data_IF_263160751205
#
_entry.id   IF_263160751205
#
_cell.length_a   1.000
_cell.length_b   1.000
_cell.length_c   1.000
_cell.angle_alpha   90.00
_cell.angle_beta   90.00
_cell.angle_gamma   90.00
#
_symmetry.space_group_name_H-M   'P 1'
#
loop_
_entity.id
_entity.type
_entity.pdbx_description
1 polymer ?
#
# COMPACT_ATOMS: atom_id res chain seq x y z
N UNK A 1 -4.42 -22.29 16.52
CA UNK A 1 -4.34 -23.34 15.04
C UNK A 1 -2.79 -22.99 14.89
N UNK A 2 -2.78 -24.40 14.33
CA UNK A 2 -0.61 -24.16 13.99
C UNK A 2 -0.53 -23.15 13.06
N UNK A 3 0.90 -22.86 13.02
CA UNK A 3 1.51 -21.39 12.90
C UNK A 3 1.25 -21.55 10.79
N UNK A 4 1.33 -22.73 10.29
CA UNK A 4 0.94 -22.88 8.79
C UNK A 4 -0.35 -23.08 8.48
N UNK A 5 -1.57 -23.30 9.21
CA UNK A 5 -2.55 -22.89 8.89
C UNK A 5 -3.16 -21.41 8.98
N UNK A 6 -2.78 -20.67 10.24
CA UNK A 6 -2.78 -19.28 10.09
C UNK A 6 -2.01 -18.81 8.73
N UNK A 7 -1.16 -18.65 8.29
CA UNK A 7 -0.37 -18.38 7.16
C UNK A 7 -1.15 -18.89 6.27
N UNK A 8 -1.70 -19.88 5.49
CA UNK A 8 -2.44 -20.44 4.45
C UNK A 8 -3.66 -19.76 4.39
N UNK A 9 -4.57 -19.39 5.39
CA UNK A 9 -5.63 -18.84 5.63
C UNK A 9 -5.43 -16.97 5.17
N UNK A 10 -4.07 -16.51 5.69
CA UNK A 10 -3.92 -15.19 5.38
C UNK A 10 -3.50 -15.04 3.82
N UNK A 11 -2.78 -16.02 3.23
CA UNK A 11 -2.20 -16.13 1.72
C UNK A 11 -3.69 -16.19 1.53
N UNK A 12 -4.36 -17.37 1.23
CA UNK A 12 -5.89 -17.10 0.69
C UNK A 12 -7.13 -16.42 0.91
N UNK A 13 -6.89 -15.22 2.30
CA UNK A 13 -8.26 -13.96 2.28
C UNK A 13 -7.02 -13.39 1.37
N UNK A 14 -5.88 -12.72 1.16
CA UNK A 14 -4.85 -12.11 0.68
C UNK A 14 -5.14 -12.05 -1.31
N UNK A 15 -5.04 -13.29 -1.46
CA UNK A 15 -5.26 -13.76 -3.01
C UNK A 15 -6.24 -13.50 -3.22
N UNK A 16 -7.68 -13.73 -2.76
CA UNK A 16 -9.29 -13.74 -2.91
C UNK A 16 -9.76 -12.35 -3.34
N UNK A 17 -9.33 -11.29 -2.15
CA UNK A 17 -9.45 -10.08 -2.08
C UNK A 17 -8.89 -9.27 -3.63
N UNK A 18 -7.45 -9.68 -3.45
CA UNK A 18 -6.77 -9.22 -5.17
C UNK A 18 -7.30 -9.25 -6.24
N UNK A 19 -7.59 -10.50 -6.25
CA UNK A 19 -8.58 -11.14 -7.64
C UNK A 19 -9.92 -11.26 -7.77
N UNK A 20 -10.78 -10.22 -6.49
CA UNK A 20 -12.15 -10.54 -6.45
C UNK A 20 -13.03 -10.58 -7.34
N UNK A 21 -12.82 -9.33 -8.21
CA UNK A 21 -13.98 -9.32 -9.50
C UNK A 21 -13.49 -10.51 -10.51
N UNK A 22 -12.11 -10.45 -10.72
CA UNK A 22 -11.82 -12.24 -11.81
C UNK A 22 -12.52 -13.07 -11.45
N UNK A 23 -12.17 -13.28 -10.06
CA UNK A 23 -13.17 -14.49 -9.61
C UNK A 23 -14.77 -14.19 -9.58
N UNK A 24 -15.35 -13.07 -9.38
CA UNK A 24 -16.74 -13.18 -9.44
C UNK A 24 -17.09 -13.50 -11.14
N UNK A 25 -16.24 -12.75 -12.29
CA UNK A 25 -16.27 -13.28 -13.38
C UNK A 25 -16.39 -14.10 -14.14
N UNK A 26 -15.61 -14.99 -13.18
CA UNK A 26 -15.17 -16.44 -13.82
C UNK A 26 -16.38 -17.37 -13.07
N UNK A 27 -16.95 -16.80 -11.89
CA UNK A 27 -18.12 -17.56 -11.68
C UNK A 27 -18.72 -17.07 -11.68
N UNK A 28 -19.87 -16.26 -12.62
CA UNK A 28 -20.71 -15.69 -13.13
C UNK A 28 -20.89 -16.63 -14.22
N UNK A 29 -19.31 -16.63 -15.04
CA UNK A 29 -19.60 -17.08 -16.20
C UNK A 29 -20.11 -18.96 -16.52
N UNK A 30 -20.48 -19.50 -14.91
CA UNK A 30 -20.45 -20.86 -14.97
C UNK A 30 -21.89 -21.08 -14.07
N UNK A 31 -22.82 -19.79 -14.27
CA UNK A 31 -23.97 -20.01 -13.31
C UNK A 31 -24.55 -19.48 -14.49
N UNK A 32 -26.21 -20.25 -14.52
CA UNK A 32 -27.56 -19.54 -14.89
C UNK A 32 -27.53 -18.13 -14.87
N UNK A 33 -27.90 -17.72 -13.14
CA UNK A 33 -28.54 -16.63 -12.29
C UNK A 33 -27.30 -16.46 -11.45
N UNK A 34 -26.19 -15.61 -11.18
CA UNK A 34 -25.50 -15.70 -10.86
C UNK A 34 -25.60 -14.23 -10.01
N UNK A 35 -26.92 -13.61 -10.09
CA UNK A 35 -27.40 -12.44 -9.21
C UNK A 35 -28.51 -13.09 -8.05
N UNK A 36 -28.22 -14.34 -8.70
CA UNK A 36 -29.28 -14.96 -7.21
C UNK A 36 -28.48 -15.38 -6.10
N UNK A 37 -27.12 -15.84 -6.58
CA UNK A 37 -25.81 -16.64 -5.40
C UNK A 37 -25.84 -15.68 -3.93
N UNK A 38 -26.49 -16.41 -3.05
CA UNK A 38 -26.01 -15.72 -1.51
C UNK A 38 -25.13 -15.63 -1.10
N UNK A 39 -24.49 -14.65 -0.53
CA UNK A 39 -23.03 -13.80 -0.51
C UNK A 39 -21.65 -14.23 0.12
N UNK A 40 -22.59 -15.36 1.16
CA UNK A 40 -21.60 -16.14 1.91
C UNK A 40 -21.18 -17.50 0.78
N UNK A 41 -22.07 -18.08 -0.11
CA UNK A 41 -21.59 -19.09 -0.57
C UNK A 41 -20.70 -18.14 -1.78
N UNK A 42 -21.03 -16.93 -2.41
CA UNK A 42 -19.92 -16.61 -3.33
C UNK A 42 -18.72 -16.53 -3.07
N UNK A 43 -18.62 -15.94 -1.36
CA UNK A 43 -17.21 -15.99 -0.74
C UNK A 43 -16.75 -17.45 -0.80
N UNK A 44 -17.46 -18.12 -0.58
CA UNK A 44 -16.99 -20.00 -0.49
C UNK A 44 -16.25 -20.29 -2.05
N UNK A 45 -17.44 -20.05 -2.81
CA UNK A 45 -16.67 -20.36 -4.36
C UNK A 45 -15.45 -19.02 -4.87
N UNK A 46 -15.28 -18.16 -4.69
CA UNK A 46 -13.91 -17.28 -4.55
C UNK A 46 -12.98 -17.83 -3.94
N UNK A 47 -13.02 -18.47 -2.92
CA UNK A 47 -11.98 -19.55 -2.36
C UNK A 47 -11.45 -20.55 -3.12
N UNK A 48 -12.50 -21.05 -3.24
CA UNK A 48 -11.97 -22.69 -4.21
C UNK A 48 -11.73 -21.86 -5.52
N UNK A 49 -12.60 -20.98 -6.67
CA UNK A 49 -11.73 -20.55 -7.79
C UNK A 49 -10.49 -20.11 -7.85
N UNK A 50 -9.89 -19.46 -6.31
CA UNK A 50 -8.53 -19.12 -6.10
C UNK A 50 -7.65 -20.20 -6.39
N UNK A 51 -7.94 -21.06 -5.34
CA UNK A 51 -7.65 -22.29 -5.05
C UNK A 51 -7.05 -23.18 -6.48
N UNK A 52 -8.14 -23.35 -7.39
CA UNK A 52 -8.01 -23.48 -9.02
C UNK A 52 -7.09 -22.99 -10.04
N UNK A 53 -7.45 -21.45 -9.84
CA UNK A 53 -7.06 -20.81 -11.33
C UNK A 53 -5.41 -20.08 -10.85
N UNK A 54 -5.55 -19.81 -9.09
CA UNK A 54 -4.27 -19.37 -9.13
C UNK A 54 -3.30 -19.75 -7.99
N UNK A 55 -3.56 -20.88 -6.78
CA UNK A 55 -3.06 -21.04 -6.31
C UNK A 55 -2.48 -22.74 -6.56
N UNK A 56 -3.28 -23.25 -7.60
CA UNK A 56 -3.10 -24.58 -8.59
C UNK A 56 -2.87 -25.45 -7.77
N UNK A 57 -3.61 -25.89 -6.73
CA UNK A 57 -3.93 -26.76 -6.05
C UNK A 57 -4.73 -27.75 -6.63
N UNK A 58 -4.49 -29.25 -6.42
CA UNK A 58 -5.04 -30.45 -6.52
C UNK A 58 -6.70 -30.07 -6.70
N UNK A 59 -7.07 -30.29 -7.94
CA UNK A 59 -8.36 -30.10 -8.19
C UNK A 59 -9.47 -31.08 -7.56
N UNK A 60 -8.89 -32.00 -7.25
CA UNK A 60 -10.20 -33.32 -6.55
C UNK A 60 -10.02 -32.04 -5.20
N UNK A 61 -9.26 -32.23 -4.45
CA UNK A 61 -9.00 -31.88 -3.05
C UNK A 61 -9.58 -30.71 -3.04
N UNK A 62 -9.97 -29.26 -3.86
CA UNK A 62 -10.16 -27.96 -3.86
C UNK A 62 -11.57 -28.50 -4.41
N UNK A 63 -12.40 -29.02 -5.05
CA UNK A 63 -13.34 -29.51 -4.91
C UNK A 63 -14.16 -29.87 -4.45
N UNK A 64 -13.59 -30.66 -3.25
CA UNK A 64 -14.33 -31.68 -2.16
C UNK A 64 -14.17 -30.85 -1.01
N UNK A 65 -12.98 -30.20 -1.09
CA UNK A 65 -13.32 -29.01 0.45
C UNK A 65 -13.91 -27.55 -0.12
N UNK A 66 -14.19 -27.46 -1.36
CA UNK A 66 -14.95 -26.46 -1.52
C UNK A 66 -16.50 -26.61 -1.29
N UNK A 67 -17.19 -27.49 -1.47
CA UNK A 67 -18.22 -28.34 -1.93
C UNK A 67 -18.70 -28.72 -0.48
N UNK A 68 -17.24 -29.25 0.87
CA UNK A 68 -17.81 -28.91 1.93
C UNK A 68 -17.80 -27.99 2.56
N UNK A 69 -17.44 -26.96 2.40
CA UNK A 69 -17.24 -25.61 3.18
C UNK A 69 -18.43 -24.78 2.80
N UNK A 70 -19.41 -25.12 1.79
CA UNK A 70 -20.65 -24.54 1.50
C UNK A 70 -21.59 -25.11 1.93
N UNK A 71 -21.29 -26.61 1.97
CA UNK A 71 -22.38 -27.80 2.61
C UNK A 71 -22.36 -27.18 4.15
N UNK A 72 -21.66 -26.91 4.91
CA UNK A 72 -21.24 -26.40 6.33
C UNK A 72 -22.53 -25.49 6.80
N UNK A 73 -22.97 -24.50 6.08
CA UNK A 73 -23.47 -23.29 6.71
C UNK A 73 -24.67 -23.13 5.00
N UNK A 74 -24.87 -23.33 4.12
CA UNK A 74 -25.81 -23.60 3.02
C UNK A 74 -25.71 -24.85 2.32
N UNK A 75 -26.49 -26.07 3.20
CA UNK A 75 -26.99 -27.30 2.82
C UNK A 75 -27.28 -27.94 1.48
N UNK A 76 -28.36 -26.74 1.15
CA UNK A 76 -29.15 -26.32 0.03
C UNK A 76 -28.42 -26.07 -1.29
N UNK A 77 -27.42 -25.10 -1.49
CA UNK A 77 -26.37 -24.82 -2.22
C UNK A 77 -25.45 -25.51 -2.33
N UNK A 78 -24.78 -27.16 -2.10
CA UNK A 78 -23.92 -27.86 -1.87
C UNK A 78 -24.32 -28.42 -4.07
N UNK A 79 -25.65 -29.03 -4.65
CA UNK A 79 -25.46 -28.95 -5.55
C UNK A 79 -24.81 -27.79 -6.88
N UNK A 80 -25.30 -26.80 -6.43
CA UNK A 80 -24.91 -25.04 -6.91
C UNK A 80 -22.82 -25.42 -6.61
N UNK A 81 -22.11 -25.59 -5.97
CA UNK A 81 -21.45 -25.35 -5.11
C UNK A 81 -20.42 -26.82 -6.31
N UNK A 82 -21.02 -27.82 -6.09
CA UNK A 82 -20.36 -28.95 -6.68
C UNK A 82 -20.30 -28.60 -8.08
N UNK A 83 -21.31 -28.18 -9.59
CA UNK A 83 -21.81 -27.65 -10.19
C UNK A 83 -20.62 -26.77 -11.09
N UNK A 84 -20.33 -25.75 -10.34
CA UNK A 84 -19.57 -24.42 -10.58
C UNK A 84 -17.67 -25.02 -10.18
N UNK A 85 -17.52 -25.79 -9.03
CA UNK A 85 -16.47 -26.39 -9.36
C UNK A 85 -15.87 -27.44 -10.02
N UNK A 86 -17.14 -28.06 -11.08
CA UNK A 86 -16.19 -29.08 -12.01
C UNK A 86 -16.43 -27.99 -12.94
N UNK A 87 -17.31 -27.04 -13.36
CA UNK A 87 -16.84 -26.19 -14.51
C UNK A 87 -15.40 -25.76 -14.37
N UNK A 88 -15.33 -24.85 -13.40
CA UNK A 88 -14.24 -23.97 -12.94
C UNK A 88 -12.89 -25.05 -13.53
N UNK A 89 -12.99 -26.33 -12.92
CA UNK A 89 -12.17 -27.20 -13.19
C UNK A 89 -11.81 -27.73 -14.94
N UNK A 90 -13.01 -28.12 -15.68
CA UNK A 90 -12.87 -28.09 -17.06
C UNK A 90 -11.90 -26.65 -17.59
N UNK A 91 -12.81 -25.60 -17.70
CA UNK A 91 -12.02 -24.38 -18.15
C UNK A 91 -10.99 -23.96 -17.38
N UNK A 92 -10.08 -25.02 -16.85
CA UNK A 92 -8.73 -23.99 -16.08
C UNK A 92 -7.40 -24.29 -16.78
N UNK A 93 -7.21 -24.65 -17.83
CA UNK A 93 -6.61 -25.15 -18.91
C UNK A 93 -6.71 -24.23 -20.42
N UNK A 94 -7.69 -23.62 -20.08
CA UNK A 94 -8.09 -22.43 -21.31
C UNK A 94 -7.69 -21.02 -20.20
N UNK A 95 -7.44 -20.63 -18.83
CA UNK A 95 -7.20 -19.56 -18.47
C UNK A 95 -5.76 -19.53 -18.47
N UNK A 96 -5.62 -18.31 -19.22
CA UNK A 96 -6.74 -16.70 -18.55
C UNK A 96 -7.25 -16.63 -20.04
N UNK A 97 -7.50 -17.39 -20.82
CA UNK A 97 -8.94 -17.43 -21.87
C UNK A 97 -8.07 -16.58 -22.84
N UNK A 98 -6.88 -16.25 -23.26
CA UNK A 98 -5.97 -15.54 -24.38
C UNK A 98 -5.27 -15.64 -23.79
N UNK A 99 -4.40 -14.92 -25.11
CA UNK A 99 -2.58 -14.86 -24.50
C UNK A 99 -2.14 -13.35 -24.13
N UNK A 100 -1.61 -13.70 -23.21
CA UNK A 100 -1.34 -12.45 -22.04
C UNK A 100 -0.36 -11.25 -22.35
N UNK A 101 0.39 -11.20 -23.45
CA UNK A 101 1.32 -10.63 -23.98
C UNK A 101 0.33 -9.44 -25.17
N UNK A 102 -0.71 -10.31 -25.89
CA UNK A 102 -1.31 -9.34 -26.83
C UNK A 102 -2.91 -8.62 -25.90
N UNK A 103 -3.48 -9.31 -25.02
CA UNK A 103 -5.05 -9.22 -24.76
C UNK A 103 -4.62 -8.38 -23.48
N UNK A 104 -5.27 -7.47 -23.57
CA UNK A 104 -5.59 -6.80 -22.02
C UNK A 104 -6.62 -7.57 -21.07
N UNK A 105 -7.52 -7.94 -21.48
CA UNK A 105 -8.47 -8.93 -21.05
C UNK A 105 -8.05 -10.26 -20.01
N UNK A 106 -7.29 -10.90 -20.68
CA UNK A 106 -6.48 -11.78 -20.82
C UNK A 106 -5.36 -11.54 -19.37
N UNK A 107 -4.29 -10.46 -19.70
CA UNK A 107 -3.53 -9.79 -18.71
C UNK A 107 -4.25 -9.66 -17.39
N UNK A 108 -5.48 -8.94 -17.73
CA UNK A 108 -6.35 -8.55 -16.48
C UNK A 108 -7.21 -9.75 -15.59
N UNK A 109 -7.41 -10.46 -16.05
CA UNK A 109 -7.52 -11.79 -15.74
C UNK A 109 -6.93 -12.30 -15.03
N UNK A 110 -5.57 -12.45 -15.56
CA UNK A 110 -4.78 -13.60 -15.13
C UNK A 110 -3.93 -12.75 -13.82
N UNK A 111 -3.69 -11.21 -13.78
CA UNK A 111 -3.31 -10.72 -13.02
C UNK A 111 -4.01 -10.03 -11.84
N UNK A 112 -5.14 -10.57 -12.04
CA UNK A 112 -6.23 -10.38 -10.68
C UNK A 112 -7.07 -9.01 -11.00
N UNK A 113 -6.43 -7.76 -11.97
CA UNK A 113 -7.03 -6.74 -12.20
C UNK A 113 -8.69 -6.53 -13.27
N UNK A 114 -9.14 -4.97 -12.83
CA UNK A 114 -9.88 -4.92 -13.24
C UNK A 114 -9.74 -4.56 -14.74
N UNK A 115 -10.83 -4.84 -15.96
CA UNK A 115 -10.37 -4.78 -17.36
C UNK A 115 -9.72 -3.17 -17.61
N UNK A 116 -10.98 -1.90 -17.00
CA UNK A 116 -10.21 -1.01 -17.14
C UNK A 116 -9.12 -0.12 -16.72
N UNK A 117 -8.99 -0.76 -15.98
CA UNK A 117 -7.73 -0.39 -15.12
C UNK A 117 -6.18 -0.82 -15.85
N UNK A 118 -6.60 -1.66 -16.41
CA UNK A 118 -5.17 -2.84 -17.52
C UNK A 118 -5.57 -2.32 -18.89
N UNK A 119 -6.37 -1.84 -19.33
CA UNK A 119 -6.30 -1.32 -20.58
C UNK A 119 -5.71 0.43 -20.38
N UNK A 120 -6.24 1.14 -18.64
CA UNK A 120 -5.60 2.53 -18.98
C UNK A 120 -3.81 1.88 -18.55
N UNK A 121 -3.56 0.97 -17.71
CA UNK A 121 -2.04 1.08 -17.75
C UNK A 121 -1.54 0.81 -18.77
N UNK A 122 -2.03 -0.20 -19.96
CA UNK A 122 -1.27 -0.45 -20.95
C UNK A 122 -1.34 0.83 -22.06
N UNK A 123 -2.48 1.61 -22.10
CA UNK A 123 -2.21 2.68 -22.54
C UNK A 123 -1.26 3.49 -22.40
N UNK A 124 -0.85 3.58 -21.25
CA UNK A 124 0.32 4.78 -20.75
C UNK A 124 1.62 4.60 -20.34
N UNK A 125 1.55 3.12 -20.01
CA UNK A 125 2.73 2.62 -19.96
C UNK A 125 3.44 1.48 -21.55
N UNK A 126 2.39 1.17 -22.30
CA UNK A 126 2.61 0.04 -23.06
C UNK A 126 2.56 -1.15 -22.40
N UNK A 127 2.21 -2.33 -23.02
CA UNK A 127 1.44 -3.65 -22.67
C UNK A 127 2.67 -4.19 -21.99
N UNK A 128 3.72 -4.50 -21.85
CA UNK A 128 4.91 -5.19 -21.25
C UNK A 128 5.00 -4.47 -20.06
N UNK A 129 5.19 -3.17 -19.99
CA UNK A 129 5.68 -2.47 -18.76
C UNK A 129 4.17 -2.52 -17.64
N UNK A 130 3.02 -2.54 -18.17
CA UNK A 130 1.94 -2.63 -17.33
C UNK A 130 1.50 -4.09 -16.97
N UNK A 131 1.99 -5.26 -17.85
CA UNK A 131 2.24 -6.58 -17.28
C UNK A 131 3.11 -6.94 -16.09
N UNK A 132 4.35 -6.21 -16.65
CA UNK A 132 5.35 -6.26 -15.29
C UNK A 132 4.61 -5.65 -13.79
N UNK A 133 4.04 -4.36 -13.69
CA UNK A 133 3.40 -3.44 -12.74
C UNK A 133 2.20 -4.02 -12.33
N UNK A 134 1.20 -4.94 -12.84
CA UNK A 134 0.14 -5.85 -12.33
C UNK A 134 1.20 -6.87 -11.66
N UNK A 135 2.09 -7.62 -12.32
CA UNK A 135 2.66 -8.85 -11.61
C UNK A 135 3.38 -8.46 -10.50
N UNK A 136 4.02 -7.22 -10.79
CA UNK A 136 4.80 -7.17 -8.97
C UNK A 136 3.52 -6.48 -8.26
N UNK A 137 2.85 -6.06 -8.47
CA UNK A 137 1.68 -5.85 -7.48
C UNK A 137 1.38 -6.68 -7.03
N UNK A 138 1.07 -7.71 -7.39
CA UNK A 138 1.07 -9.29 -6.31
C UNK A 138 1.98 -9.64 -5.75
N UNK A 139 3.03 -9.61 -6.23
CA UNK A 139 4.55 -9.63 -5.30
C UNK A 139 4.08 -9.34 -3.76
N UNK A 140 4.43 -9.58 -2.26
CA UNK A 140 4.40 -9.70 -1.25
C UNK A 140 5.09 -8.37 -0.59
N UNK A 141 4.98 -7.18 -0.59
CA UNK A 141 5.02 -5.92 0.13
C UNK A 141 6.39 -6.37 0.36
N UNK A 142 7.97 -5.92 0.02
CA UNK A 142 8.63 -5.75 0.93
C UNK A 142 8.77 -4.85 2.59
N UNK A 143 9.25 -5.00 3.47
CA UNK A 143 9.44 -4.23 4.69
C UNK A 143 10.28 -3.52 4.35
N UNK A 144 10.54 -2.29 4.44
CA UNK A 144 11.35 -1.13 4.61
C UNK A 144 11.08 -0.72 5.80
N UNK A 145 12.27 -0.29 6.18
CA UNK A 145 12.16 0.52 7.58
C UNK A 145 13.21 1.99 7.53
N UNK A 146 12.88 2.97 8.69
CA UNK A 146 13.92 3.87 8.69
C UNK A 146 14.09 3.87 10.23
N UNK A 147 15.01 4.31 10.60
CA UNK A 147 16.12 4.21 12.15
C UNK A 147 15.42 5.91 12.48
N UNK A 148 14.74 6.00 13.51
CA UNK A 148 14.61 7.45 13.39
C UNK A 148 15.04 7.76 14.95
N UNK A 149 15.96 8.81 13.81
CA UNK A 149 17.46 9.60 14.63
C UNK A 149 17.24 10.26 15.93
N UNK A 150 16.16 11.00 16.12
CA UNK A 150 15.50 11.54 17.28
C UNK A 150 15.42 10.80 18.65
N UNK A 151 15.12 8.71 18.44
CA UNK A 151 15.08 8.20 19.07
C UNK A 151 16.50 7.27 19.80
N UNK A 152 17.03 7.16 18.35
CA UNK A 152 18.19 6.07 18.84
C UNK A 152 19.62 6.29 17.61
N UNK A 153 20.81 6.20 18.30
CA UNK A 153 21.73 6.15 17.36
C UNK A 153 21.84 5.02 16.42
N UNK A 154 21.76 5.48 15.18
CA UNK A 154 21.55 4.52 14.18
C UNK A 154 22.58 3.82 13.89
N UNK A 155 23.69 4.19 13.84
CA UNK A 155 24.98 2.78 13.93
C UNK A 155 24.99 2.01 14.62
N UNK A 156 24.43 2.19 16.32
CA UNK A 156 24.54 1.57 16.77
C UNK A 156 23.13 0.25 16.97
N UNK A 157 21.90 1.08 16.58
CA UNK A 157 20.65 0.08 15.80
C UNK A 157 20.88 -0.71 15.08
N UNK A 158 21.81 -0.26 14.52
CA UNK A 158 22.29 -1.33 13.36
C UNK A 158 23.30 -2.68 13.20
N UNK A 159 23.81 -2.12 14.28
CA UNK A 159 24.62 -3.18 15.00
C UNK A 159 24.30 -4.14 15.26
N UNK A 160 23.71 -3.37 16.34
CA UNK A 160 22.76 -4.62 17.61
C UNK A 160 21.51 -5.50 16.85
N UNK A 161 21.09 -5.22 15.51
CA UNK A 161 20.51 -5.70 14.65
C UNK A 161 21.78 -7.03 14.37
N UNK A 162 22.42 -6.85 13.78
CA UNK A 162 23.24 -7.86 12.89
C UNK A 162 23.98 -8.81 14.16
N UNK A 163 23.64 -8.17 15.43
CA UNK A 163 24.47 -8.74 16.64
C UNK A 163 23.38 -10.15 16.82
N UNK A 164 21.91 -9.39 16.85
CA UNK A 164 20.95 -10.51 16.92
C UNK A 164 20.60 -11.76 15.73
N UNK A 165 21.67 -11.35 14.75
CA UNK A 165 21.22 -12.11 13.38
C UNK A 165 20.25 -11.55 12.57
N UNK A 166 19.24 -10.50 12.63
CA UNK A 166 18.59 -9.71 11.72
C UNK A 166 19.13 -9.65 10.09
N UNK A 167 18.29 -10.47 9.61
CA UNK A 167 18.87 -10.16 8.21
C UNK A 167 18.18 -8.83 7.63
N UNK A 168 19.32 -7.48 7.48
CA UNK A 168 18.91 -6.37 7.11
C UNK A 168 19.17 -6.26 5.72
N UNK A 169 18.67 -6.29 4.50
CA UNK A 169 19.38 -5.40 3.05
C UNK A 169 19.44 -3.97 2.79
N UNK A 170 20.34 -3.36 2.41
CA UNK A 170 20.58 -2.03 1.97
C UNK A 170 20.15 -1.71 0.94
N UNK A 171 18.80 -0.87 0.54
CA UNK A 171 18.66 -0.62 -0.78
C UNK A 171 19.26 0.32 -2.22
N UNK A 172 19.90 0.96 -1.06
CA UNK A 172 20.55 2.12 -1.62
C UNK A 172 21.78 1.79 -2.58
N UNK A 173 22.16 0.67 -2.75
CA UNK A 173 23.32 0.02 -4.04
C UNK A 173 22.53 -0.48 -4.91
N UNK A 174 21.69 -0.65 -5.05
CA UNK A 174 20.50 -1.04 -6.53
C UNK A 174 20.16 -0.25 -6.84
N UNK A 175 19.77 1.27 -6.66
CA UNK A 175 19.30 2.39 -6.96
C UNK A 175 20.14 3.46 -6.79
N UNK A 176 20.11 4.47 -7.92
CA UNK A 176 20.55 5.58 -7.44
C UNK A 176 19.46 6.63 -7.39
N UNK A 177 19.29 6.25 -5.94
CA UNK A 177 18.29 7.60 -5.26
C UNK A 177 18.72 8.78 -4.42
N UNK A 178 18.61 9.82 -4.93
CA UNK A 178 19.18 10.95 -3.79
C UNK A 178 18.89 10.81 -2.14
N UNK A 179 19.19 9.95 -1.67
CA UNK A 179 18.67 9.67 -0.17
C UNK A 179 19.56 10.38 0.79
N UNK A 180 19.80 11.13 1.52
CA UNK A 180 19.88 11.64 2.61
C UNK A 180 20.55 10.49 3.77
N UNK A 181 20.16 9.54 3.70
CA UNK A 181 20.42 8.57 4.54
C UNK A 181 20.49 7.25 3.58
N UNK A 182 21.32 5.76 4.25
CA UNK A 182 20.69 4.57 3.51
C UNK A 182 19.49 4.37 4.32
N UNK A 183 18.58 3.52 2.98
CA UNK A 183 17.48 2.81 3.06
C UNK A 183 17.59 1.36 3.40
N UNK A 184 16.92 0.67 4.45
CA UNK A 184 17.15 -0.36 4.97
C UNK A 184 15.89 -1.60 4.48
N UNK A 185 15.81 -2.65 4.05
CA UNK A 185 14.72 -3.38 4.20
C UNK A 185 14.94 -4.86 5.11
N UNK A 186 13.92 -5.57 5.72
CA UNK A 186 14.12 -6.89 6.31
C UNK A 186 14.07 -7.33 5.20
N UNK A 187 14.92 -8.47 5.26
CA UNK A 187 15.02 -9.80 3.90
C UNK A 187 14.11 -10.54 4.53
N UNK A 188 13.37 -10.62 5.91
CA UNK A 188 12.29 -11.32 6.02
C UNK A 188 11.39 -10.75 7.45
N UNK A 189 9.88 -11.05 6.72
CA UNK A 189 8.77 -10.47 7.54
C UNK A 189 8.75 -10.70 8.86
N UNK A 190 9.32 -11.65 9.14
CA UNK A 190 9.70 -12.75 10.97
C UNK A 190 10.53 -11.29 10.85
N UNK A 191 11.23 -10.50 10.79
CA UNK A 191 12.04 -10.02 11.74
C UNK A 191 11.04 -8.81 12.57
N UNK A 192 10.39 -8.34 12.03
CA UNK A 192 9.69 -7.80 13.33
C UNK A 192 9.31 -8.51 14.49
N UNK A 193 9.31 -9.66 14.53
CA UNK A 193 9.07 -10.25 15.61
C UNK A 193 10.23 -10.84 16.77
N UNK A 194 11.29 -10.21 16.12
CA UNK A 194 12.25 -10.05 16.99
C UNK A 194 12.53 -8.91 17.79
N UNK A 195 12.75 -9.28 19.44
CA UNK A 195 12.35 -8.67 20.57
C UNK A 195 12.55 -6.78 20.66
N UNK A 196 13.74 -6.71 20.43
CA UNK A 196 14.61 -5.73 19.87
C UNK A 196 13.79 -5.02 18.76
N UNK A 197 13.42 -5.42 17.68
CA UNK A 197 12.83 -5.09 16.55
C UNK A 197 11.39 -4.70 16.99
N UNK A 198 10.67 -5.52 17.44
CA UNK A 198 9.30 -4.93 17.91
C UNK A 198 9.23 -3.82 19.02
N UNK A 199 10.52 -4.09 20.04
CA UNK A 199 10.75 -2.52 21.32
C UNK A 199 11.14 -1.55 20.25
N UNK A 200 11.90 -1.47 19.35
CA UNK A 200 12.38 0.07 18.87
C UNK A 200 10.68 0.29 17.56
N UNK A 201 9.81 -0.21 17.23
CA UNK A 201 8.71 0.16 16.71
C UNK A 201 7.70 0.18 17.60
N UNK A 202 7.94 -0.31 18.63
CA UNK A 202 7.08 0.19 20.07
C UNK A 202 7.29 1.63 20.52
N UNK A 203 8.61 1.77 20.44
CA UNK A 203 9.05 3.01 21.37
C UNK A 203 9.51 4.18 20.43
N UNK A 204 9.09 4.03 18.60
CA UNK A 204 8.95 4.83 17.85
C UNK A 204 10.55 4.56 17.08
N UNK A 205 11.15 4.12 17.44
CA UNK A 205 13.04 4.02 17.17
C UNK A 205 13.12 3.34 15.72
N UNK A 206 12.02 3.00 15.32
CA UNK A 206 11.87 2.48 14.34
C UNK A 206 10.81 2.60 13.72
N UNK A 207 10.38 3.06 11.96
CA UNK A 207 9.65 3.70 11.36
C UNK A 207 9.22 2.72 10.45
N UNK A 208 8.49 1.59 10.29
CA UNK A 208 7.78 1.07 8.91
C UNK A 208 7.89 2.17 7.85
N UNK A 209 8.31 2.23 6.70
CA UNK A 209 8.27 3.32 5.65
C UNK A 209 8.06 2.61 4.52
N UNK A 210 7.89 2.88 3.02
CA UNK A 210 7.87 2.75 1.44
C UNK A 210 9.50 3.62 1.57
N UNK A 211 10.43 2.92 0.64
CA UNK A 211 11.22 3.24 0.14
C UNK A 211 11.04 4.72 -0.72
N UNK A 212 9.91 4.63 -1.61
CA UNK A 212 9.60 6.32 -2.56
C UNK A 212 9.17 7.15 -0.86
N UNK A 213 8.18 6.93 -0.28
CA UNK A 213 8.10 7.71 0.66
C UNK A 213 9.29 8.23 1.92
N UNK A 214 10.59 7.69 1.73
CA UNK A 214 11.35 8.14 2.37
C UNK A 214 12.52 9.12 1.08
N UNK A 215 12.78 8.65 -0.04
CA UNK A 215 12.94 9.66 -0.58
C UNK A 215 12.36 10.39 -0.63
N UNK A 216 11.20 10.97 -1.10
CA UNK A 216 10.16 12.15 -1.33
C UNK A 216 10.69 13.17 -0.11
N UNK A 217 10.23 12.36 0.90
CA UNK A 217 10.74 13.15 2.56
C UNK A 217 12.34 14.18 2.19
N UNK A 218 13.18 13.18 1.69
CA UNK A 218 14.41 13.27 1.60
C UNK A 218 15.21 14.81 0.16
N UNK A 219 13.93 14.75 -0.32
CA UNK A 219 13.83 15.65 -1.66
C UNK A 219 13.50 17.29 -1.44
N UNK A 220 12.39 16.80 -0.25
CA UNK A 220 11.66 17.91 0.37
C UNK A 220 12.45 18.76 1.16
N UNK A 221 12.88 18.11 1.57
CA UNK A 221 14.06 19.24 2.93
C UNK A 221 14.82 19.79 1.76
N UNK A 222 15.01 21.67 1.83
CA UNK A 222 15.69 22.30 1.40
C UNK A 222 17.20 22.21 1.81
N UNK A 223 18.01 22.86 1.21
CA UNK A 223 19.44 22.54 0.61
C UNK A 223 19.66 23.62 2.09
N UNK A 224 19.04 25.10 2.56
CA UNK A 224 19.40 25.77 3.64
C UNK A 224 18.45 24.73 4.62
N UNK A 225 19.00 24.92 5.53
CA UNK A 225 17.53 24.77 6.67
C UNK A 225 16.87 25.99 6.91
N UNK A 226 15.28 25.54 6.74
CA UNK A 226 14.52 26.32 6.85
C UNK A 226 13.85 27.04 8.32
N UNK A 227 13.63 28.48 8.37
CA UNK A 227 13.15 29.23 9.30
C UNK A 227 11.26 28.11 9.90
N UNK A 228 10.74 28.08 8.78
CA UNK A 228 9.21 27.75 9.28
C UNK A 228 9.40 26.81 7.39
N UNK A 229 8.54 25.81 8.19
CA UNK A 229 8.11 24.60 7.11
C UNK A 229 6.95 23.86 7.27
N UNK A 230 6.21 24.20 6.47
CA UNK A 230 4.43 23.50 6.71
C UNK A 230 5.01 21.66 5.74
N UNK A 231 3.82 21.19 6.05
CA UNK A 231 3.09 19.84 5.67
C UNK A 231 2.00 19.81 5.97
N UNK A 232 1.49 19.94 4.71
CA UNK A 232 0.05 19.74 4.54
C UNK A 232 -0.47 17.89 3.98
N UNK A 233 -1.53 18.11 4.58
CA UNK A 233 -2.24 16.26 4.04
C UNK A 233 -1.09 15.71 5.55
N UNK A 234 -0.96 15.90 6.38
CA UNK A 234 -0.15 15.29 7.65
C UNK A 234 -0.58 14.00 7.88
N UNK A 235 -1.86 13.88 8.06
CA UNK A 235 -2.35 12.52 8.47
C UNK A 235 -2.18 11.83 9.27
N UNK A 236 -1.87 10.45 9.96
CA UNK A 236 -0.98 10.29 10.83
C UNK A 236 0.32 10.42 11.83
N UNK A 237 1.08 10.89 10.77
CA UNK A 237 2.43 11.69 11.17
C UNK A 237 3.84 10.84 10.85
N UNK A 238 3.20 10.28 9.70
CA UNK A 238 4.34 9.43 9.42
C UNK A 238 5.31 9.82 8.44
N UNK A 239 5.17 10.91 7.69
CA UNK A 239 5.42 11.65 6.88
C UNK A 239 6.62 12.89 7.61
N UNK A 240 5.98 13.31 8.97
CA UNK A 240 6.10 14.80 9.50
C UNK A 240 7.43 13.94 10.16
N UNK A 241 7.49 12.37 10.39
CA UNK A 241 8.98 12.16 10.99
C UNK A 241 9.63 11.60 10.21
N UNK A 242 9.51 11.20 8.73
CA UNK A 242 10.44 11.07 7.70
C UNK A 242 10.65 12.54 7.65
N UNK A 243 10.38 13.57 7.22
CA UNK A 243 11.12 15.41 6.88
C UNK A 243 11.97 15.32 8.23
N UNK A 244 11.27 15.01 9.55
CA UNK A 244 12.10 15.91 10.75
C UNK A 244 13.50 14.64 10.69
N UNK A 245 13.17 13.43 10.21
CA UNK A 245 14.83 12.40 9.79
C UNK A 245 15.18 13.15 9.39
N UNK A 246 14.94 13.48 8.00
CA UNK A 246 15.56 13.85 6.95
C UNK A 246 16.32 15.60 7.38
N UNK A 247 15.95 16.69 8.11
CA UNK A 247 16.58 17.41 8.56
C UNK A 247 17.30 17.01 9.82
N UNK A 248 17.36 15.96 10.38
CA UNK A 248 18.18 15.73 11.58
C UNK A 248 19.60 15.13 10.91
N UNK A 249 19.20 14.68 9.72
CA UNK A 249 20.40 13.70 9.14
C UNK A 249 21.12 15.14 8.35
N UNK A 250 20.65 16.06 7.47
CA UNK A 250 21.20 17.43 6.96
C UNK A 250 21.72 18.56 7.36
N UNK A 251 20.78 18.87 8.68
CA UNK A 251 21.18 19.89 9.51
C UNK A 251 21.85 19.48 10.71
N UNK A 252 21.71 17.97 11.36
CA UNK A 252 21.91 17.63 12.97
C UNK A 252 21.32 18.22 13.47
N UNK A 253 19.93 18.60 13.44
CA UNK A 253 18.37 19.27 14.56
C UNK A 253 17.63 19.27 13.90
N UNK A 254 16.16 18.82 14.91
CA UNK A 254 15.08 19.17 14.06
C UNK A 254 14.23 20.43 13.56
N UNK A 255 13.94 20.76 12.79
CA UNK A 255 13.21 21.91 12.62
C UNK A 255 11.88 22.30 12.58
N UNK A 256 11.89 23.81 12.27
CA UNK A 256 9.93 24.22 12.56
C UNK A 256 9.17 23.79 11.86
N UNK A 257 8.82 22.76 11.75
CA UNK A 257 7.51 22.37 11.53
C UNK A 257 6.35 22.11 12.08
N UNK A 258 4.97 23.02 10.91
CA UNK A 258 4.13 23.18 11.33
C UNK A 258 3.04 22.17 10.04
N UNK A 259 1.88 21.46 11.05
CA UNK A 259 1.24 20.45 10.47
C UNK A 259 -0.03 21.05 10.14
N UNK A 260 -0.94 20.65 8.98
CA UNK A 260 -2.23 21.13 8.45
C UNK A 260 -2.86 19.46 8.19
N UNK A 261 -3.96 19.61 8.80
CA UNK A 261 -4.97 18.24 7.82
C UNK A 261 -6.56 18.28 8.50
N UNK A 262 -7.16 17.96 7.36
CA UNK A 262 -8.72 18.43 7.95
C UNK A 262 -9.32 17.46 9.01
N UNK A 263 -9.03 16.42 9.48
CA UNK A 263 -9.48 15.33 9.88
C UNK A 263 -8.44 15.73 11.35
N UNK A 264 -9.66 15.45 12.41
CA UNK A 264 -9.35 16.26 13.53
C UNK A 264 -8.63 14.25 14.24
N UNK A 265 -9.42 13.28 14.01
CA UNK A 265 -9.10 12.14 14.38
C UNK A 265 -7.85 11.88 14.34
N UNK A 266 -7.41 11.96 12.93
CA UNK A 266 -6.23 11.88 12.41
C UNK A 266 -4.88 12.95 13.04
N UNK A 267 -5.06 13.82 13.28
CA UNK A 267 -4.46 14.83 14.00
C UNK A 267 -4.15 14.59 15.16
N UNK A 268 -5.39 13.61 16.52
CA UNK A 268 -4.84 13.67 17.55
C UNK A 268 -4.25 12.23 17.95
N UNK A 269 -4.70 11.15 16.79
CA UNK A 269 -3.35 10.15 16.56
C UNK A 269 -2.18 10.40 16.00
N UNK A 270 -1.87 11.84 15.66
CA UNK A 270 -0.52 12.33 14.91
C UNK A 270 0.21 12.59 16.18
N UNK A 271 -0.63 13.41 16.89
CA UNK A 271 0.19 13.88 18.48
C UNK A 271 0.62 13.10 18.71
N UNK A 272 -0.07 11.82 19.12
CA UNK A 272 0.30 10.35 20.34
C UNK A 272 1.74 10.13 19.65
N UNK A 273 1.05 10.04 18.20
CA UNK A 273 2.52 8.95 17.36
C UNK A 273 4.01 9.91 17.49
N UNK A 274 3.74 11.35 17.12
CA UNK A 274 5.24 12.04 17.48
C UNK A 274 5.82 12.32 18.63
N UNK A 275 4.75 12.23 19.66
CA UNK A 275 5.34 12.37 20.84
C UNK A 275 6.12 10.89 21.20
N UNK A 276 5.72 10.18 20.72
CA UNK A 276 6.39 8.78 21.21
C UNK A 276 8.23 8.46 20.15
N UNK A 277 7.60 8.96 19.48
CA UNK A 277 8.83 9.21 18.08
C UNK A 277 9.75 10.51 18.84
N UNK A 278 9.68 11.25 20.03
CA UNK A 278 10.42 12.20 19.96
C UNK A 278 10.43 12.99 18.71
N UNK A 279 9.36 13.14 18.06
CA UNK A 279 9.72 14.29 17.19
C UNK A 279 8.68 15.34 17.12
N UNK A 280 9.50 16.43 16.98
CA UNK A 280 8.71 18.10 17.06
C UNK A 280 7.53 18.82 16.13
N UNK A 281 6.50 18.94 16.52
CA UNK A 281 5.66 19.84 15.55
C UNK A 281 5.29 21.18 16.47
N UNK A 282 5.51 22.28 14.92
CA UNK A 282 5.26 23.21 15.97
C UNK A 282 3.66 23.53 16.11
N UNK A 283 3.36 24.38 15.36
CA UNK A 283 1.92 24.49 15.02
C UNK A 283 1.25 23.41 14.32
N UNK A 284 -0.14 23.39 15.02
CA UNK A 284 -1.09 22.27 13.97
C UNK A 284 -2.75 22.97 13.76
N UNK A 285 -2.52 22.72 12.54
CA UNK A 285 -3.85 23.06 11.54
C UNK A 285 -4.70 21.76 11.87
N UNK A 286 -6.02 22.08 11.80
CA UNK A 286 -7.09 21.57 11.45
C UNK A 286 -8.02 22.33 10.61
N UNK A 287 -7.49 22.05 9.44
CA UNK A 287 -8.41 23.10 8.76
C UNK A 287 -8.15 21.80 6.98
N UNK A 288 -9.56 22.97 6.21
CA UNK A 288 -9.16 22.27 4.73
C UNK A 288 -8.18 23.15 3.58
N UNK A 289 -7.50 22.74 3.49
CA UNK A 289 -5.98 22.95 2.57
C UNK A 289 -7.00 23.91 1.06
N UNK A 290 -8.22 23.50 0.50
CA UNK A 290 -8.14 24.66 0.01
C UNK A 290 -8.36 25.84 0.13
N UNK A 291 -8.90 26.02 1.34
CA UNK A 291 -8.59 27.45 2.34
C UNK A 291 -7.11 28.07 2.68
N UNK A 292 -6.88 28.41 2.69
CA UNK A 292 -5.62 29.12 2.91
C UNK A 292 -5.41 30.64 3.64
N UNK A 293 -6.71 30.99 3.33
CA UNK A 293 -6.92 32.61 3.73
C UNK A 293 -6.71 32.78 4.95
N UNK A 294 -6.15 32.20 6.11
CA UNK A 294 -5.94 32.23 7.49
C UNK A 294 -4.49 32.16 7.55
N UNK A 295 -3.67 31.88 6.33
CA UNK A 295 -2.12 32.12 6.71
C UNK A 295 -1.47 33.43 5.84
N UNK A 296 -0.56 34.23 6.42
CA UNK A 296 -0.31 35.16 5.77
C UNK A 296 0.65 34.81 4.49
N UNK A 297 0.89 35.43 3.51
CA UNK A 297 1.52 35.46 1.89
C UNK A 297 3.29 35.09 2.77
N UNK A 298 4.57 34.42 2.18
CA UNK A 298 5.17 34.67 2.56
C UNK A 298 5.80 34.32 3.81
N UNK A 299 4.59 33.13 4.71
CA UNK A 299 4.87 33.27 5.72
C UNK A 299 6.15 31.75 5.90
N UNK A 300 5.98 30.47 4.97
CA UNK A 300 6.82 29.73 5.10
C UNK A 300 8.24 29.75 4.08
N UNK A 301 9.01 29.14 4.08
CA UNK A 301 10.48 29.15 3.58
C UNK A 301 10.11 27.47 2.29
N UNK A 302 9.63 26.79 3.22
CA UNK A 302 9.32 25.41 2.15
C UNK A 302 7.60 24.87 2.68
N UNK A 303 7.16 24.45 1.79
CA UNK A 303 5.60 23.66 1.75
C UNK A 303 6.26 22.24 1.05
N UNK A 304 5.49 20.89 2.25
CA UNK A 304 5.13 20.04 1.22
C UNK A 304 3.84 19.24 1.61
N UNK A 305 2.91 18.68 -0.05
CA UNK A 305 2.06 18.39 0.27
C UNK A 305 1.93 17.34 -0.08
N UNK A 306 0.92 16.66 0.63
CA UNK A 306 1.01 14.94 0.96
C UNK A 306 -0.55 15.05 0.08
N UNK A 307 -0.80 15.22 -0.80
CA UNK A 307 -2.56 15.35 -1.49
C UNK A 307 -3.12 14.21 -1.46
N UNK A 308 -4.38 14.24 -1.53
CA UNK A 308 -4.91 12.60 -1.61
C UNK A 308 -4.79 11.90 -2.86
N UNK A 309 -4.45 10.56 -3.06
CA UNK A 309 -4.55 10.10 -4.32
C UNK A 309 -5.25 9.00 -4.73
N UNK A 310 -5.47 8.37 -5.92
CA UNK A 310 -6.24 7.05 -5.96
C UNK A 310 -5.09 5.88 -5.38
N UNK A 311 -4.33 6.08 -4.72
CA UNK A 311 -3.79 4.76 -4.12
C UNK A 311 -2.74 3.73 -4.61
N UNK A 312 -2.76 3.89 -6.29
CA UNK A 312 -2.70 3.43 -7.18
C UNK A 312 -1.11 2.60 -7.13
N UNK A 313 -0.29 3.79 -6.65
CA UNK A 313 1.48 2.71 -6.04
C UNK A 313 1.21 2.23 -4.70
N UNK A 314 0.30 1.83 -3.93
CA UNK A 314 0.03 0.87 -2.60
C UNK A 314 -0.67 -0.45 -2.82
N UNK A 315 -0.52 -0.72 -4.02
CA UNK A 315 -1.74 -2.13 -4.54
C UNK A 315 -1.16 -3.23 -4.17
N UNK A 316 0.32 -3.38 -3.76
CA UNK A 316 1.17 -4.42 -3.44
C UNK A 316 0.71 -4.91 -1.45
N UNK A 317 0.09 -3.60 -1.22
CA UNK A 317 -0.15 -3.40 0.68
C UNK A 317 -1.56 -3.77 0.67
N UNK A 318 -2.56 -2.86 -0.28
CA UNK A 318 -4.21 -2.74 0.28
C UNK A 318 -4.80 -3.06 -1.72
N UNK A 319 -4.61 -4.02 -1.48
CA UNK A 319 -4.66 -5.15 -3.10
C UNK A 319 -6.51 -4.64 -3.32
N UNK A 320 -7.27 -4.42 -2.30
CA UNK A 320 -8.85 -4.52 -2.42
C UNK A 320 -9.19 -2.92 -3.10
N UNK A 321 -7.97 -1.78 -3.32
CA UNK A 321 -7.89 -0.75 -3.74
C UNK A 321 -8.39 -0.64 -5.16
N UNK A 322 -8.04 -2.06 -6.10
CA UNK A 322 -8.32 -1.89 -7.62
C UNK A 322 -10.08 -2.20 -8.07
N UNK A 323 -10.90 -2.75 -6.77
CA UNK A 323 -12.15 -3.37 -7.10
C UNK A 323 -12.65 -2.12 -6.10
N UNK A 324 -12.53 -1.19 -5.25
CA UNK A 324 -13.37 -0.04 -5.06
C UNK A 324 -13.08 1.42 -5.94
N UNK A 325 -11.90 1.42 -6.70
CA UNK A 325 -11.82 2.61 -7.85
C UNK A 325 -12.77 2.19 -8.88
N UNK A 326 -12.78 2.97 -9.33
CA UNK A 326 -13.68 3.52 -10.83
C UNK A 326 -12.27 4.40 -11.65
N UNK A 327 -12.85 4.45 -12.69
CA UNK A 327 -11.92 5.07 -13.84
C UNK A 327 -11.85 6.99 -13.36
N UNK A 328 -13.37 7.46 -12.71
CA UNK A 328 -13.25 8.77 -12.55
C UNK A 328 -12.04 9.00 -11.22
N UNK A 329 -11.99 8.08 -10.22
CA UNK A 329 -11.16 8.04 -9.18
C UNK A 329 -10.02 8.28 -9.78
N UNK A 330 -9.03 8.09 -10.66
CA UNK A 330 -8.23 7.86 -11.42
C UNK A 330 -8.32 9.56 -12.60
N UNK A 331 -8.97 9.82 -12.55
CA UNK A 331 -8.45 10.75 -13.90
C UNK A 331 -8.91 11.94 -13.13
N UNK A 332 -8.96 12.37 -11.55
CA UNK A 332 -9.38 13.29 -10.83
C UNK A 332 -8.45 14.42 -10.10
N UNK A 333 -7.08 13.26 -9.75
CA UNK A 333 -5.84 13.94 -8.35
C UNK A 333 -5.60 15.40 -9.54
N UNK A 334 -5.75 15.08 -11.03
CA UNK A 334 -4.65 16.48 -12.02
C UNK A 334 -5.11 17.81 -11.62
N UNK A 335 -6.49 17.97 -12.09
CA UNK A 335 -7.47 19.16 -12.13
C UNK A 335 -7.42 20.20 -10.67
N UNK A 336 -7.93 19.44 -9.56
CA UNK A 336 -7.80 19.77 -8.53
C UNK A 336 -6.75 20.59 -8.04
N UNK A 337 -5.18 19.69 -8.03
CA UNK A 337 -4.22 20.27 -7.56
C UNK A 337 -3.67 21.70 -8.37
N UNK A 338 -3.88 21.37 -9.52
CA UNK A 338 -3.38 22.58 -10.41
C UNK A 338 -4.30 24.06 -9.80
N UNK A 339 -5.13 23.99 -9.24
CA UNK A 339 -5.97 24.93 -8.77
C UNK A 339 -5.20 25.36 -7.56
N UNK A 340 -4.98 24.47 -6.43
CA UNK A 340 -4.40 24.65 -4.97
C UNK A 340 -3.13 25.21 -5.27
N UNK A 341 -2.43 24.76 -6.54
CA UNK A 341 -0.54 25.37 -6.77
C UNK A 341 -0.71 26.75 -6.78
N UNK A 342 -1.26 27.81 -7.11
CA UNK A 342 -1.60 28.65 -6.95
C UNK A 342 -1.30 29.61 -5.57
N UNK A 343 -2.25 28.47 -4.68
CA UNK A 343 -2.62 29.54 -3.57
C UNK A 343 -1.20 28.73 -2.70
N UNK A 344 -0.10 27.84 -2.86
CA UNK A 344 0.43 27.38 -2.43
C UNK A 344 1.75 27.96 -2.95
N UNK A 345 1.97 28.65 -4.02
CA UNK A 345 2.90 29.46 -4.43
C UNK A 345 2.60 30.98 -3.21
N UNK A 346 1.37 31.22 -2.90
CA UNK A 346 1.28 32.41 -2.14
C UNK A 346 2.17 32.16 -0.43
N UNK A 347 2.01 30.89 0.17
CA UNK A 347 2.83 30.80 1.67
C UNK A 347 4.04 30.80 1.01
N UNK A 348 4.90 30.45 0.15
CA UNK A 348 6.00 30.26 -0.07
C UNK A 348 7.18 31.88 -0.32
N UNK A 349 7.96 32.23 0.31
CA UNK A 349 8.71 32.98 0.47
C UNK A 349 9.48 33.08 -0.89
N UNK A 350 9.34 33.93 -1.87
CA UNK A 350 10.16 34.03 -3.42
C UNK A 350 11.58 34.49 -2.78
N UNK A 351 12.19 34.29 -2.41
CA UNK A 351 13.88 34.82 -2.36
C UNK A 351 14.67 33.84 -2.84
#
# INVERSE_FOLDING_TARGET
KPVKERAFARLLATEVVARKGSLDEMIDSVLTNPEELEPDVRDALRMAFCEIFYLKKPDHVTVDQGVEVVRSFAPQAKGLANFALHRAVEMKDQFPFGDIETSPKAAALSEGFPLWLAERLIKELGHDEALRFMQRSNNPAPLFFMLNLACVDGPKALSEMVQRQVKIVPVSKSIDLPLAFPVFGFAERTAVTDEYIAKLLADGGLVISDVAAQCIASLAMPENKPERFLEIGAGRGTKTILLQNAALTRFGEQIQLDTLDMDVQRTEERKVQLAKANINQSEVFVKDATNLSSFDSNSYDAVFVDAPCSGIGTLRRHPDIRWRMNEDDVAWPGAAFLEERAHLLFLLDAR
#
